data_IF_774141823380
#
_entry.id   IF_774141823380
#
_cell.length_a   1.000
_cell.length_b   1.000
_cell.length_c   1.000
_cell.angle_alpha   90.00
_cell.angle_beta   90.00
_cell.angle_gamma   90.00
#
_symmetry.space_group_name_H-M   'P 1'
#
loop_
_entity.id
_entity.type
_entity.pdbx_description
1 polymer ?
#
# COMPACT_ATOMS: atom_id res chain seq x y z
N UNK A 1 -14.50 -20.96 -2.88
CA UNK A 1 -13.99 -19.70 -2.81
C UNK A 1 -15.33 -18.49 -2.99
N UNK A 2 -14.94 -18.02 -1.60
CA UNK A 2 -16.07 -16.54 -2.28
C UNK A 2 -15.02 -15.25 -2.68
N UNK A 3 -15.24 -15.17 -3.55
CA UNK A 3 -14.29 -13.95 -4.58
C UNK A 3 -14.16 -12.72 -3.71
N UNK A 4 -13.37 -12.13 -3.41
CA UNK A 4 -12.84 -11.08 -2.33
C UNK A 4 -13.99 -10.23 -3.34
N UNK A 5 -15.07 -8.89 -2.73
CA UNK A 5 -15.21 -7.73 -3.24
C UNK A 5 -14.76 -6.23 -2.51
N UNK A 6 -15.12 -5.21 -2.24
CA UNK A 6 -14.82 -4.21 -1.50
C UNK A 6 -16.31 -4.45 -0.71
N UNK A 7 -16.95 -4.45 -1.11
CA UNK A 7 -18.65 -5.10 -0.07
C UNK A 7 -18.18 -6.08 0.84
N UNK A 8 -17.52 -7.33 0.30
CA UNK A 8 -17.43 -8.20 1.21
C UNK A 8 -16.32 -7.71 2.83
N UNK A 9 -15.27 -6.87 2.24
CA UNK A 9 -14.24 -6.44 3.02
C UNK A 9 -14.86 -5.72 3.96
N UNK A 10 -15.70 -4.65 3.73
CA UNK A 10 -16.40 -3.45 4.14
C UNK A 10 -17.38 -3.99 4.98
N UNK A 11 -18.32 -5.11 4.59
CA UNK A 11 -18.81 -5.90 5.46
C UNK A 11 -17.64 -7.11 6.67
N UNK A 12 -16.84 -7.09 6.71
CA UNK A 12 -16.20 -7.86 7.37
C UNK A 12 -15.58 -6.76 7.99
N UNK A 13 -15.76 -5.65 7.96
CA UNK A 13 -15.13 -4.49 9.20
C UNK A 13 -16.55 -4.49 9.76
N UNK A 14 -17.51 -4.15 9.25
CA UNK A 14 -19.08 -4.19 10.03
C UNK A 14 -18.85 -4.76 11.01
N UNK A 15 -19.05 -6.71 10.68
CA UNK A 15 -19.39 -7.50 11.66
C UNK A 15 -18.32 -6.67 12.91
N UNK A 16 -16.95 -6.88 12.55
CA UNK A 16 -16.24 -6.79 13.42
C UNK A 16 -16.78 -5.29 14.70
N UNK A 17 -17.19 -4.43 14.27
CA UNK A 17 -17.95 -3.20 14.97
C UNK A 17 -19.05 -3.91 15.44
N UNK A 18 -19.86 -5.24 15.34
CA UNK A 18 -21.14 -5.68 15.38
C UNK A 18 -22.38 -4.84 15.00
N UNK A 19 -21.97 -4.08 13.57
CA UNK A 19 -23.01 -3.65 12.68
C UNK A 19 -23.72 -4.66 11.61
N UNK A 20 -25.01 -3.88 10.94
CA UNK A 20 -25.40 -5.11 9.97
C UNK A 20 -25.02 -5.14 8.99
N UNK A 21 -25.17 -6.03 8.26
CA UNK A 21 -24.12 -6.07 6.87
C UNK A 21 -24.45 -5.06 5.63
N UNK A 22 -23.92 -4.50 4.60
CA UNK A 22 -24.58 -4.27 3.39
C UNK A 22 -24.81 -4.88 2.05
N UNK A 23 -25.66 -5.01 1.61
CA UNK A 23 -25.20 -5.25 -0.02
C UNK A 23 -25.02 -4.55 -1.14
N UNK A 24 -24.45 -3.43 -0.79
CA UNK A 24 -23.82 -2.35 -1.99
C UNK A 24 -23.35 -1.10 -1.27
N UNK A 25 -22.03 -0.40 -1.61
CA UNK A 25 -21.31 0.68 -1.48
C UNK A 25 -22.31 1.81 -1.47
N UNK A 26 -23.55 1.45 -2.38
CA UNK A 26 -24.36 2.83 -3.06
C UNK A 26 -25.54 2.60 -2.32
N UNK A 27 -25.38 2.10 -1.04
CA UNK A 27 -26.92 2.43 -0.46
C UNK A 27 -26.56 3.62 0.39
N UNK A 28 -27.72 4.19 0.57
CA UNK A 28 -28.08 5.06 0.63
C UNK A 28 -28.30 4.73 2.65
N UNK A 29 -27.69 4.36 3.18
CA UNK A 29 -27.33 4.19 4.81
C UNK A 29 -25.90 5.04 5.19
N UNK A 30 -25.88 5.42 6.49
CA UNK A 30 -24.14 5.97 7.33
C UNK A 30 -23.60 4.82 7.05
N UNK A 31 -23.53 3.17 7.45
CA UNK A 31 -22.50 2.43 7.03
C UNK A 31 -21.79 2.56 5.49
N UNK A 32 -22.96 2.22 4.94
CA UNK A 32 -22.39 1.96 3.26
C UNK A 32 -21.82 3.08 2.59
N UNK A 33 -22.30 4.78 3.05
CA UNK A 33 -21.53 6.01 2.62
C UNK A 33 -20.23 5.86 3.56
N UNK A 34 -20.05 5.72 4.62
CA UNK A 34 -18.72 5.73 5.19
C UNK A 34 -17.78 4.97 5.02
N UNK A 35 -18.62 3.59 4.59
CA UNK A 35 -17.46 2.36 3.89
C UNK A 35 -17.11 2.53 2.65
N UNK A 36 -17.90 3.49 1.91
CA UNK A 36 -17.86 3.94 0.55
C UNK A 36 -16.45 4.59 0.06
N UNK A 37 -16.62 5.97 1.05
CA UNK A 37 -15.87 6.85 1.29
C UNK A 37 -14.24 6.94 1.89
N UNK A 38 -14.61 5.75 3.14
CA UNK A 38 -12.66 5.66 3.84
C UNK A 38 -12.22 3.85 3.32
N UNK A 39 -13.23 3.69 2.28
CA UNK A 39 -12.30 2.20 1.96
C UNK A 39 -10.83 2.28 1.24
N UNK A 40 -11.19 3.32 -0.12
CA UNK A 40 -10.14 3.70 -0.88
C UNK A 40 -8.68 4.34 -0.06
N UNK A 41 -9.10 5.33 0.80
CA UNK A 41 -8.21 5.66 1.91
C UNK A 41 -7.24 4.75 2.66
N UNK A 42 -7.84 3.55 3.20
CA UNK A 42 -7.27 2.87 4.33
C UNK A 42 -7.02 1.48 3.24
N UNK A 43 -7.70 1.62 2.23
CA UNK A 43 -6.75 0.46 1.07
C UNK A 43 -5.30 0.94 0.60
N UNK A 44 -5.09 2.64 0.16
CA UNK A 44 -4.04 3.39 -0.32
C UNK A 44 -2.84 3.18 1.21
N UNK A 45 -3.22 3.69 2.27
CA UNK A 45 -2.86 3.25 3.56
C UNK A 45 -2.11 2.26 3.49
N UNK A 46 -2.87 0.62 3.91
CA UNK A 46 -2.07 -0.49 4.27
C UNK A 46 -1.57 -1.03 2.76
N UNK A 47 -1.51 -0.66 1.68
CA UNK A 47 -1.24 -1.01 0.46
C UNK A 47 0.20 -0.31 0.34
N UNK A 48 0.94 1.13 1.01
CA UNK A 48 1.80 1.71 1.23
C UNK A 48 2.46 1.31 2.22
N UNK A 49 2.09 0.37 3.41
CA UNK A 49 2.57 0.49 4.46
C UNK A 49 4.24 -0.83 4.54
N UNK A 50 3.44 -1.74 3.57
CA UNK A 50 4.58 -3.00 2.83
C UNK A 50 4.52 -3.20 1.85
N UNK A 51 5.67 -3.82 1.16
CA UNK A 51 5.82 -4.23 -0.69
C UNK A 51 5.40 -5.71 -0.75
N UNK A 52 4.05 -5.58 -0.56
CA UNK A 52 2.97 -6.60 -1.01
C UNK A 52 3.25 -7.33 -2.40
N UNK A 53 3.34 -8.57 -2.45
CA UNK A 53 3.66 -9.55 -3.48
C UNK A 53 2.74 -8.70 -4.46
N UNK A 54 2.00 -8.86 -4.69
CA UNK A 54 0.90 -8.35 -5.31
C UNK A 54 0.45 -7.32 -5.98
N UNK A 55 1.47 -6.41 -5.00
CA UNK A 55 1.21 -4.94 -5.42
C UNK A 55 2.33 -4.17 -5.94
N UNK A 56 3.92 -4.71 -6.00
CA UNK A 56 4.91 -4.69 -6.52
C UNK A 56 4.58 -4.44 -8.02
N UNK A 57 5.14 -3.37 -8.82
CA UNK A 57 5.19 -3.04 -10.67
C UNK A 57 6.92 -2.77 -10.63
N UNK A 58 7.48 -3.67 -11.51
CA UNK A 58 8.48 -2.67 -12.10
C UNK A 58 8.17 -1.88 -13.53
N UNK A 59 8.57 -0.31 -13.64
CA UNK A 59 8.83 0.05 -14.76
C UNK A 59 10.16 1.18 -14.14
N UNK A 60 10.24 1.74 -16.04
CA UNK A 60 11.25 3.07 -16.44
C UNK A 60 10.27 3.92 -16.24
N UNK A 61 10.47 4.91 -15.66
CA UNK A 61 9.84 6.00 -15.72
C UNK A 61 10.40 6.53 -16.57
N UNK A 62 9.12 7.68 -17.31
CA UNK A 62 9.82 8.42 -18.62
C UNK A 62 10.62 9.76 -17.70
N UNK A 63 11.47 10.29 -18.55
CA UNK A 63 12.49 11.20 -18.15
C UNK A 63 11.40 12.36 -19.03
N UNK A 64 11.09 13.44 -18.22
CA UNK A 64 10.47 14.66 -18.59
C UNK A 64 11.54 15.94 -19.10
N UNK A 65 11.33 16.69 -20.33
CA UNK A 65 12.14 17.57 -20.64
C UNK A 65 12.16 18.79 -20.01
N UNK A 66 11.56 19.24 -18.63
CA UNK A 66 12.11 19.99 -17.74
C UNK A 66 12.93 19.40 -16.92
N UNK A 67 13.74 20.39 -16.54
CA UNK A 67 14.92 19.73 -15.73
C UNK A 67 15.23 20.68 -14.37
N UNK A 68 15.54 19.78 -12.97
CA UNK A 68 15.30 20.58 -11.88
C UNK A 68 16.12 21.97 -11.68
N UNK A 69 16.29 22.93 -10.89
CA UNK A 69 16.90 24.26 -10.86
C UNK A 69 18.04 24.45 -10.54
N UNK A 70 18.60 23.46 -9.46
CA UNK A 70 19.48 23.21 -8.99
C UNK A 70 19.52 21.51 -8.57
N UNK A 71 20.67 21.05 -7.68
CA UNK A 71 20.86 19.85 -7.50
C UNK A 71 20.99 19.09 -8.35
N UNK A 72 19.72 18.19 -9.01
CA UNK A 72 19.77 17.54 -9.56
C UNK A 72 19.73 17.52 -11.51
N UNK A 73 20.18 16.41 -11.90
CA UNK A 73 20.70 17.24 -13.44
C UNK A 73 19.05 16.91 -14.38
N UNK A 74 18.21 15.51 -13.92
CA UNK A 74 16.66 14.86 -14.37
C UNK A 74 15.95 14.78 -13.27
N UNK A 75 15.06 14.74 -14.02
CA UNK A 75 13.28 14.49 -13.53
C UNK A 75 12.68 13.88 -13.79
N UNK A 76 11.42 13.14 -13.57
CA UNK A 76 11.02 11.40 -14.26
C UNK A 76 9.81 11.76 -13.59
N UNK A 77 8.90 11.28 -14.61
CA UNK A 77 7.61 11.16 -14.09
C UNK A 77 6.89 10.05 -12.99
N UNK A 78 6.64 10.45 -12.15
CA UNK A 78 5.97 8.86 -11.34
C UNK A 78 5.03 8.79 -11.66
N UNK A 79 4.57 7.13 -12.15
CA UNK A 79 3.24 6.75 -12.31
C UNK A 79 1.88 6.95 -11.47
N UNK A 80 0.98 7.70 -12.01
CA UNK A 80 -0.45 7.69 -11.36
C UNK A 80 -0.81 6.81 -10.76
N UNK A 81 -0.73 5.78 -10.56
CA UNK A 81 -0.92 4.20 -9.37
C UNK A 81 0.04 4.20 -8.04
N UNK A 82 1.57 4.75 -8.91
CA UNK A 82 2.36 4.77 -7.80
C UNK A 82 2.25 5.27 -6.47
N UNK A 83 2.10 4.41 -5.12
CA UNK A 83 2.18 4.73 -3.63
C UNK A 83 3.64 5.17 -3.02
N UNK A 84 4.31 4.33 -3.07
CA UNK A 84 5.70 4.54 -2.74
C UNK A 84 6.47 3.83 -3.92
N UNK A 85 7.61 4.42 -4.49
CA UNK A 85 9.16 3.90 -4.38
C UNK A 85 9.37 2.66 -3.53
N UNK A 86 9.76 1.70 -3.75
CA UNK A 86 10.28 0.57 -2.73
C UNK A 86 11.85 0.34 -3.49
N UNK A 87 12.22 0.08 -4.25
CA UNK A 87 13.97 -0.02 -4.74
C UNK A 87 14.04 0.12 -5.90
N UNK A 88 15.50 1.41 -6.50
CA UNK A 88 15.60 1.37 -7.91
C UNK A 88 16.11 0.14 -8.57
N UNK A 89 16.62 0.12 -9.74
CA UNK A 89 17.41 -1.17 -10.16
C UNK A 89 18.69 -0.93 -9.53
N UNK A 90 19.80 -0.08 -9.16
CA UNK A 90 20.45 -0.14 -8.61
C UNK A 90 20.28 0.74 -7.38
N UNK A 91 20.70 0.11 -6.06
CA UNK A 91 20.65 0.54 -4.47
C UNK A 91 21.37 1.92 -4.76
N UNK A 92 22.55 2.03 -5.48
CA UNK A 92 23.53 3.01 -5.30
C UNK A 92 22.82 4.48 -5.83
N UNK A 93 21.61 4.24 -6.49
CA UNK A 93 21.06 5.42 -7.30
C UNK A 93 20.51 6.57 -6.26
N UNK A 94 21.15 7.81 -6.30
CA UNK A 94 20.35 8.74 -5.28
C UNK A 94 19.47 9.38 -6.03
N UNK A 95 18.55 9.52 -5.46
CA UNK A 95 17.32 10.17 -5.85
C UNK A 95 16.37 11.01 -4.71
N UNK A 96 15.62 11.79 -5.18
CA UNK A 96 14.72 12.36 -4.48
C UNK A 96 13.38 12.37 -4.80
N UNK A 97 11.98 12.23 -4.00
CA UNK A 97 11.19 12.45 -4.41
C UNK A 97 10.33 13.98 -4.36
N UNK A 98 9.83 14.64 -5.45
CA UNK A 98 9.32 15.93 -5.01
C UNK A 98 8.27 16.75 -5.89
N UNK A 99 7.14 16.92 -5.54
CA UNK A 99 6.16 17.41 -6.61
C UNK A 99 5.56 16.34 -7.26
N UNK A 100 5.44 14.89 -7.23
CA UNK A 100 5.19 13.73 -8.00
C UNK A 100 6.27 13.58 -8.77
N UNK A 101 7.25 13.78 -8.67
CA UNK A 101 8.35 13.25 -9.89
C UNK A 101 9.44 13.09 -9.10
N UNK A 102 10.61 11.94 -9.79
CA UNK A 102 11.80 11.87 -9.02
C UNK A 102 12.83 12.43 -9.72
N UNK A 103 13.47 12.93 -8.79
CA UNK A 103 14.71 14.09 -9.64
C UNK A 103 16.24 13.04 -9.12
N UNK A 104 16.95 13.19 -10.20
CA UNK A 104 18.45 11.80 -9.78
C UNK A 104 19.29 13.00 -10.85
N UNK A 105 20.73 12.65 -10.91
CA UNK A 105 21.99 12.55 -11.97
C UNK A 105 21.76 11.73 -12.95
N UNK A 106 20.92 10.43 -12.94
CA UNK A 106 21.11 9.25 -13.57
C UNK A 106 20.10 9.72 -15.26
N UNK A 107 20.85 9.30 -16.02
CA UNK A 107 19.92 9.74 -17.19
C UNK A 107 19.05 8.77 -17.86
N UNK A 108 18.46 7.98 -16.78
CA UNK A 108 17.44 6.79 -16.94
C UNK A 108 17.01 5.68 -15.84
N UNK A 109 15.85 6.03 -14.92
CA UNK A 109 15.24 5.54 -13.83
C UNK A 109 14.41 4.36 -14.10
N UNK A 110 14.99 3.31 -13.48
CA UNK A 110 13.73 1.95 -13.26
C UNK A 110 14.06 1.82 -11.81
N UNK A 111 12.82 1.08 -11.61
CA UNK A 111 12.58 1.28 -10.05
C UNK A 111 11.37 -0.16 -9.76
N UNK A 112 11.59 -0.85 -8.76
CA UNK A 112 10.34 -1.24 -8.26
C UNK A 112 9.44 -0.47 -6.82
N UNK A 113 8.12 -0.14 -7.42
CA UNK A 113 7.41 0.71 -6.90
C UNK A 113 5.84 -0.33 -6.35
N UNK A 114 5.07 0.03 -5.30
CA UNK A 114 4.20 -0.23 -4.43
C UNK A 114 3.09 0.72 -5.58
N UNK A 115 2.03 -0.16 -6.10
CA UNK A 115 0.80 0.28 -6.90
C UNK A 115 -0.21 0.03 -6.05
N UNK A 116 -1.28 1.12 -6.52
CA UNK A 116 -2.16 1.63 -6.57
C UNK A 116 -3.47 0.31 -6.85
N UNK A 117 -3.30 -0.96 -6.16
CA UNK A 117 -3.91 -2.19 -6.81
C UNK A 117 -5.44 -2.18 -6.31
N UNK A 118 -6.58 -2.12 -7.03
CA UNK A 118 -7.79 -1.23 -6.60
C UNK A 118 -9.00 -2.79 -7.33
N UNK A 119 -8.53 -3.89 -8.12
CA UNK A 119 -8.92 -5.06 -7.75
C UNK A 119 -8.88 -6.04 -6.75
N UNK A 120 -10.20 -6.35 -5.69
CA UNK A 120 -10.03 -6.98 -4.50
C UNK A 120 -9.35 -8.60 -4.72
N UNK A 121 -9.98 -9.00 -5.80
CA UNK A 121 -9.22 -10.53 -6.49
C UNK A 121 -7.83 -10.40 -6.52
N UNK A 122 -7.31 -9.50 -6.26
CA UNK A 122 -6.03 -9.68 -6.47
C UNK A 122 -4.77 -9.72 -5.11
N UNK A 123 -6.25 -9.46 -4.05
CA UNK A 123 -5.89 -9.00 -3.20
C UNK A 123 -5.22 -10.30 -2.22
N UNK A 124 -4.19 -10.60 -1.65
CA UNK A 124 -3.82 -11.59 -0.27
C UNK A 124 -4.82 -11.81 0.77
N UNK A 125 -5.46 -12.85 1.05
CA UNK A 125 -7.06 -13.23 2.11
C UNK A 125 -6.08 -12.22 3.61
N UNK A 126 -4.68 -12.36 4.25
CA UNK A 126 -4.29 -11.79 5.40
C UNK A 126 -4.21 -10.29 5.26
N UNK A 127 -3.95 -10.00 3.92
CA UNK A 127 -3.82 -8.65 3.46
C UNK A 127 -5.44 -7.68 3.66
N UNK A 128 -6.42 -8.61 3.36
CA UNK A 128 -7.39 -8.35 3.44
C UNK A 128 -8.14 -8.10 4.86
N UNK A 129 -8.19 -9.06 5.07
CA UNK A 129 -8.11 -9.26 6.82
C UNK A 129 -7.48 -8.06 7.50
N UNK A 130 -6.23 -7.34 7.49
CA UNK A 130 -5.74 -6.69 7.95
C UNK A 130 -6.25 -5.00 7.29
N UNK A 131 -6.83 -5.06 6.15
CA UNK A 131 -7.70 -3.93 6.01
C UNK A 131 -8.70 -3.80 6.30
N UNK A 132 -9.48 -5.30 6.67
CA UNK A 132 -10.91 -4.86 7.36
C UNK A 132 -10.80 -4.87 8.81
N UNK A 133 -9.52 -4.85 9.36
CA UNK A 133 -9.63 -4.03 10.87
C UNK A 133 -8.99 -2.58 10.79
N UNK A 134 -8.42 -2.00 9.48
CA UNK A 134 -8.32 -0.68 9.28
C UNK A 134 -9.30 0.04 8.89
N UNK A 135 -10.16 -0.46 8.47
CA UNK A 135 -11.66 0.02 7.70
C UNK A 135 -12.23 0.41 9.70
N UNK A 136 -12.67 -0.74 10.28
CA UNK A 136 -13.26 -0.97 11.27
C UNK A 136 -12.77 0.28 12.34
N UNK A 137 -11.30 0.36 12.90
CA UNK A 137 -10.73 1.15 13.33
C UNK A 137 -11.06 2.97 13.06
N UNK A 138 -11.05 2.96 11.65
CA UNK A 138 -11.52 3.78 11.04
C UNK A 138 -12.93 4.57 11.15
N UNK A 139 -14.13 4.00 10.64
CA UNK A 139 -15.38 4.52 10.91
C UNK A 139 -16.21 4.04 12.17
N UNK A 140 -15.17 2.96 12.91
CA UNK A 140 -15.49 2.36 14.19
C UNK A 140 -16.19 3.38 14.90
N UNK A 141 -15.99 4.33 15.59
CA UNK A 141 -16.30 5.90 16.28
C UNK A 141 -17.65 6.52 15.62
N UNK A 142 -17.62 6.38 14.29
CA UNK A 142 -18.82 7.39 13.79
C UNK A 142 -19.92 6.32 13.76
N UNK A 143 -19.58 4.86 13.70
CA UNK A 143 -20.98 4.17 14.11
C UNK A 143 -21.74 3.94 15.24
N UNK A 144 -20.68 3.36 16.07
CA UNK A 144 -20.79 2.55 17.46
C UNK A 144 -20.45 3.75 18.52
N UNK A 145 -20.04 5.38 18.52
CA UNK A 145 -19.79 5.88 19.65
C UNK A 145 -18.94 5.54 20.56
N UNK A 146 -18.33 4.37 20.53
CA UNK A 146 -17.35 3.71 21.54
C UNK A 146 -15.57 3.47 20.95
N UNK A 147 -15.10 4.72 21.48
CA UNK A 147 -13.57 5.18 21.65
C UNK A 147 -12.87 3.51 22.15
N UNK A 148 -13.52 2.75 23.01
CA UNK A 148 -12.88 1.48 23.31
C UNK A 148 -12.70 0.73 22.27
N UNK A 149 -14.09 0.54 21.42
CA UNK A 149 -14.16 -0.47 20.83
C UNK A 149 -13.18 0.33 19.30
N UNK A 150 -13.53 1.52 19.08
CA UNK A 150 -12.06 2.04 17.68
C UNK A 150 -11.29 1.46 18.39
N UNK A 151 -10.37 1.85 19.13
CA UNK A 151 -8.60 1.26 19.86
C UNK A 151 -8.71 -0.02 19.74
N UNK A 152 -9.56 -0.91 19.94
CA UNK A 152 -9.37 -2.33 20.22
C UNK A 152 -9.38 -2.89 18.46
N UNK A 153 -9.97 -2.21 17.86
CA UNK A 153 -9.47 -2.26 16.26
C UNK A 153 -8.48 -1.93 16.14
N UNK A 154 -8.17 -0.96 16.22
CA UNK A 154 -6.61 -0.53 15.69
C UNK A 154 -5.59 -1.06 16.41
N UNK A 155 -5.60 -1.70 17.61
CA UNK A 155 -4.54 -2.69 18.38
C UNK A 155 -4.87 -4.06 17.37
N UNK A 156 -6.38 -4.54 17.18
CA UNK A 156 -6.20 -5.63 16.26
C UNK A 156 -5.37 -5.67 14.76
N UNK A 157 -5.52 -4.36 14.41
CA UNK A 157 -4.94 -4.01 12.95
C UNK A 157 -3.62 -4.35 12.82
N UNK A 158 -3.01 -3.77 13.92
CA UNK A 158 -1.24 -4.30 14.05
C UNK A 158 -0.93 -5.50 14.02
N UNK A 159 -1.95 -5.93 14.88
CA UNK A 159 -1.51 -7.70 15.04
C UNK A 159 -1.68 -8.39 13.28
N UNK A 160 -2.86 -8.05 12.92
CA UNK A 160 -2.95 -8.97 11.74
C UNK A 160 -1.96 -8.33 10.35
N UNK A 161 -1.74 -6.73 10.66
CA UNK A 161 -0.99 -6.80 9.63
C UNK A 161 0.88 -6.90 9.63
N UNK A 162 1.15 -7.48 11.26
CA UNK A 162 2.29 -8.74 11.68
C UNK A 162 2.44 -9.41 11.00
N UNK A 163 0.96 -9.77 11.58
CA UNK A 163 1.01 -11.59 10.41
C UNK A 163 1.09 -11.24 9.05
N UNK A 164 0.05 -10.70 8.24
CA UNK A 164 0.32 -10.59 6.53
C UNK A 164 1.74 -10.39 6.50
N UNK A 165 1.80 -9.31 7.02
CA UNK A 165 3.67 -9.47 5.94
C UNK A 165 4.57 -10.64 6.44
N UNK A 166 4.36 -11.08 7.49
CA UNK A 166 5.02 -11.97 7.86
C UNK A 166 5.03 -13.31 6.88
N UNK A 167 3.44 -13.57 6.01
CA UNK A 167 3.23 -14.89 5.68
C UNK A 167 3.73 -14.24 4.03
N UNK A 168 3.65 -13.07 3.53
CA UNK A 168 3.85 -12.19 2.34
C UNK A 168 5.64 -12.42 2.53
N UNK A 169 6.07 -12.09 3.19
CA UNK A 169 7.36 -12.08 3.67
C UNK A 169 7.81 -13.65 3.17
N UNK A 170 7.49 -14.81 3.66
CA UNK A 170 7.81 -15.90 3.39
C UNK A 170 7.30 -16.69 2.05
N UNK A 171 6.91 -15.65 0.93
CA UNK A 171 6.02 -16.24 -0.45
C UNK A 171 7.31 -15.62 -1.37
N UNK A 172 8.78 -16.32 -1.52
CA UNK A 172 9.64 -16.17 -2.42
C UNK A 172 10.89 -16.42 -2.30
N UNK A 173 11.67 -16.60 -3.23
CA UNK A 173 13.00 -16.98 -2.42
C UNK A 173 13.56 -15.48 -2.29
N UNK A 174 14.53 -15.62 -0.69
CA UNK A 174 15.34 -14.57 0.06
C UNK A 174 16.26 -13.49 -1.34
N UNK A 175 16.04 -12.33 -1.60
CA UNK A 175 16.78 -11.86 -2.79
C UNK A 175 18.22 -11.49 -2.27
N UNK A 176 19.27 -12.17 -2.75
CA UNK A 176 21.17 -12.54 -2.42
C UNK A 176 21.41 -10.93 -2.16
N UNK A 177 21.57 -10.75 -1.08
CA UNK A 177 21.71 -9.46 -0.45
C UNK A 177 23.67 -9.63 -0.98
N UNK A 178 23.77 -8.93 -2.63
CA UNK A 178 24.72 -8.89 -3.17
C UNK A 178 25.90 -8.08 -2.08
N UNK A 179 26.45 -8.35 -1.38
CA UNK A 179 27.70 -7.86 -0.44
C UNK A 179 28.79 -7.70 -1.27
N UNK A 180 28.47 -6.85 -2.18
CA UNK A 180 29.73 -6.64 -3.40
C UNK A 180 30.62 -5.43 -2.82
N UNK A 181 30.21 -4.41 -2.37
CA UNK A 181 30.49 -3.58 -2.05
C UNK A 181 32.15 -3.63 -0.85
N UNK A 182 31.96 -3.87 -0.25
CA UNK A 182 32.65 -5.05 0.66
C UNK A 182 34.11 -5.23 0.58
N UNK A 183 33.97 -6.47 -0.82
CA UNK A 183 34.88 -7.27 -1.01
C UNK A 183 35.88 -6.93 -2.45
N UNK A 184 35.17 -5.55 -2.75
CA UNK A 184 36.32 -5.32 -3.60
C UNK A 184 37.34 -4.29 -3.65
N UNK A 185 36.99 -3.64 -2.23
CA UNK A 185 37.55 -2.55 -1.73
C UNK A 185 39.30 -3.29 -1.09
N UNK A 186 39.13 -4.59 -1.17
CA UNK A 186 40.39 -5.15 -0.84
C UNK A 186 41.28 -5.92 -1.21
N UNK A 187 41.28 -5.80 -3.00
CA UNK A 187 42.65 -5.91 -3.70
C UNK A 187 43.36 -5.06 -4.12
#
# INVERSE_FOLDING_TARGET
>A
MSVLSEVSICNSALIKLGHERINSLSEDNKAAILCNERYPFCRDEVLREHPWNFAIKRASFAKLVSTPAFEYQNEFQIPSDCLRIWQPEDNEIVFVVEGGKVLTDEGTFKCRYISRVTNPALFDRSFAEALAFRLAADIGYALTQSSQLQQSMLAMYEVKLRMARSIDAQEGTPEEIIADSWIKDRF
#
